data_IF_875041556845
#
_entry.id   IF_875041556845
#
_cell.length_a   1.000
_cell.length_b   1.000
_cell.length_c   1.000
_cell.angle_alpha   90.00
_cell.angle_beta   90.00
_cell.angle_gamma   90.00
#
_symmetry.space_group_name_H-M   'P 1'
#
loop_
_entity.id
_entity.type
_entity.pdbx_description
1 polymer ?
#
# COMPACT_ATOMS: atom_id res chain seq x y z
N UNK A 1 -16.56 8.70 -15.86
CA UNK A 1 -16.00 9.92 -14.49
C UNK A 1 -15.97 8.49 -13.13
N UNK A 2 -15.29 7.17 -13.21
CA UNK A 2 -15.71 7.07 -11.96
C UNK A 2 -14.85 7.63 -10.55
N UNK A 3 -15.20 8.38 -9.94
CA UNK A 3 -14.71 9.24 -8.85
C UNK A 3 -14.71 8.01 -7.51
N UNK A 4 -13.04 7.25 -7.91
CA UNK A 4 -12.49 6.59 -7.11
C UNK A 4 -12.65 7.39 -5.90
N UNK A 5 -13.26 7.50 -4.90
CA UNK A 5 -12.74 8.31 -3.60
C UNK A 5 -11.55 7.59 -2.32
N UNK A 6 -10.28 8.17 -2.78
CA UNK A 6 -9.08 8.15 -1.60
C UNK A 6 -9.42 8.25 -0.40
N UNK A 7 -10.08 7.48 0.26
CA UNK A 7 -10.18 7.66 1.70
C UNK A 7 -8.60 7.25 2.89
N UNK A 8 -8.31 8.21 2.78
CA UNK A 8 -6.83 8.70 3.65
C UNK A 8 -6.96 8.92 5.05
N UNK A 9 -6.86 7.32 5.56
CA UNK A 9 -6.51 7.39 6.95
C UNK A 9 -5.20 7.73 7.35
N UNK A 10 -5.28 8.81 8.03
CA UNK A 10 -4.28 9.51 8.77
C UNK A 10 -4.18 8.58 10.23
N UNK A 11 -2.82 8.38 10.84
CA UNK A 11 -2.81 7.83 12.38
C UNK A 11 -3.11 8.67 13.57
N UNK A 12 -4.24 8.46 13.82
CA UNK A 12 -4.36 8.89 15.33
C UNK A 12 -3.81 7.79 16.29
N UNK A 13 -3.05 8.25 17.27
CA UNK A 13 -2.07 7.52 17.86
C UNK A 13 -2.59 7.01 19.01
N UNK A 14 -2.57 5.65 18.91
CA UNK A 14 -2.66 4.46 19.90
C UNK A 14 -1.84 4.00 19.99
N UNK A 15 -1.33 3.47 21.63
CA UNK A 15 -0.12 2.96 21.81
C UNK A 15 -0.63 2.09 22.12
N UNK A 16 -0.36 1.08 21.11
CA UNK A 16 0.25 -0.72 20.93
C UNK A 16 1.12 -1.14 20.45
N UNK A 17 2.30 -1.55 21.33
CA UNK A 17 3.48 -1.79 20.80
C UNK A 17 3.97 -3.56 20.70
N UNK A 18 2.82 -4.15 19.80
CA UNK A 18 2.77 -5.73 19.73
C UNK A 18 3.21 -6.28 18.65
N UNK A 19 3.43 -5.32 17.53
CA UNK A 19 3.68 -5.86 15.70
C UNK A 19 4.85 -6.26 15.44
N UNK A 20 4.95 -7.25 14.61
CA UNK A 20 6.32 -7.89 14.71
C UNK A 20 6.51 -6.93 13.26
N UNK A 21 7.72 -6.18 13.76
CA UNK A 21 8.59 -5.42 12.70
C UNK A 21 9.32 -6.14 11.92
N UNK A 22 9.99 -7.39 12.02
CA UNK A 22 10.49 -8.21 11.88
C UNK A 22 10.50 -8.40 9.77
N UNK A 23 9.39 -8.03 9.23
CA UNK A 23 8.99 -8.70 8.67
C UNK A 23 9.60 -7.23 7.20
N UNK A 24 9.66 -5.69 8.37
CA UNK A 24 9.96 -5.20 7.19
C UNK A 24 11.45 -4.82 6.79
N UNK A 25 11.93 -5.88 7.69
CA UNK A 25 13.52 -6.16 7.64
C UNK A 25 13.55 -7.12 6.65
N UNK A 26 13.00 -8.16 6.58
CA UNK A 26 12.84 -9.10 5.70
C UNK A 26 12.29 -8.83 4.49
N UNK A 27 11.66 -7.83 3.91
CA UNK A 27 11.08 -7.52 2.80
C UNK A 27 11.73 -6.01 2.44
N UNK A 28 12.54 -5.48 3.05
CA UNK A 28 13.53 -4.60 3.02
C UNK A 28 12.79 -2.95 2.91
N UNK A 29 11.53 -3.18 3.33
CA UNK A 29 10.54 -2.12 2.97
C UNK A 29 11.12 -1.09 3.90
N UNK A 30 11.29 0.32 2.76
CA UNK A 30 12.06 1.44 3.23
C UNK A 30 10.61 2.70 3.68
N UNK A 31 10.94 3.55 5.01
CA UNK A 31 10.03 4.11 5.02
C UNK A 31 10.93 6.19 4.84
N UNK A 32 9.42 6.58 4.94
CA UNK A 32 8.55 6.52 4.93
C UNK A 32 7.43 6.02 3.84
N UNK A 33 6.47 4.96 4.42
CA UNK A 33 5.56 5.03 2.84
C UNK A 33 4.15 4.87 3.09
N UNK A 34 3.65 4.41 2.38
CA UNK A 34 1.51 4.48 2.05
C UNK A 34 1.87 2.98 1.51
N UNK A 35 0.48 2.60 2.76
CA UNK A 35 0.70 1.15 2.35
C UNK A 35 -1.28 0.98 1.35
N UNK A 36 -0.79 -0.06 0.97
CA UNK A 36 -2.09 -0.37 0.03
C UNK A 36 -2.16 -2.29 0.01
N UNK A 37 -3.19 -2.65 0.31
CA UNK A 37 -3.49 -4.41 0.83
C UNK A 37 -5.41 -4.27 0.04
N UNK A 38 -4.59 -5.56 -0.87
CA UNK A 38 -5.76 -5.87 -1.53
C UNK A 38 -5.20 -7.02 -2.58
N UNK A 39 -6.53 -7.29 -3.49
CA UNK A 39 -6.43 -8.45 -4.83
C UNK A 39 -6.56 -7.34 -6.23
N UNK A 40 -5.43 -7.79 -7.70
CA UNK A 40 -6.07 -7.32 -8.57
C UNK A 40 -7.44 -7.42 -9.07
N UNK A 41 -8.25 -6.78 -8.63
CA UNK A 41 -9.27 -6.66 -9.29
C UNK A 41 -9.90 -5.26 -10.08
N UNK A 42 -10.68 -5.46 -10.81
CA UNK A 42 -11.34 -4.14 -11.62
C UNK A 42 -11.41 -2.71 -10.28
N UNK A 43 -12.19 -3.32 -9.60
CA UNK A 43 -12.81 -2.70 -8.21
C UNK A 43 -12.32 -2.17 -7.56
N UNK A 44 -10.78 -2.99 -7.29
CA UNK A 44 -10.18 -2.33 -6.51
C UNK A 44 -9.30 -1.58 -6.93
N UNK A 45 -9.22 -1.04 -8.45
CA UNK A 45 -8.25 0.48 -8.77
C UNK A 45 -6.78 0.16 -8.36
N UNK A 46 -6.34 -1.31 -8.50
CA UNK A 46 -4.97 -1.07 -8.56
C UNK A 46 -4.27 -0.34 -9.62
N UNK A 47 -4.59 -0.19 -10.34
CA UNK A 47 -3.88 0.34 -11.93
C UNK A 47 -3.99 1.55 -11.61
N UNK A 48 -5.33 2.09 -11.55
CA UNK A 48 -4.99 3.88 -10.86
C UNK A 48 -4.14 4.03 -9.87
N UNK A 49 -3.98 3.45 -8.92
CA UNK A 49 -3.66 3.61 -7.35
C UNK A 49 -1.98 3.73 -8.34
N UNK A 50 -1.07 3.13 -9.10
CA UNK A 50 0.29 2.85 -9.60
C UNK A 50 0.68 4.02 -10.23
N UNK A 51 -0.55 4.10 -11.26
CA UNK A 51 -0.85 5.63 -12.34
C UNK A 51 -0.39 6.61 -11.43
N UNK A 52 -1.59 7.59 -10.78
CA UNK A 52 -1.32 7.78 -9.31
C UNK A 52 -0.46 8.70 -8.85
N UNK A 53 0.33 7.04 -8.58
CA UNK A 53 1.90 7.06 -7.34
C UNK A 53 2.82 8.04 -8.67
N UNK A 54 2.84 7.12 -9.74
CA UNK A 54 3.97 7.23 -10.62
C UNK A 54 3.96 9.23 -10.66
N UNK A 55 2.47 9.68 -11.76
CA UNK A 55 2.34 10.94 -11.38
C UNK A 55 2.57 12.00 -10.06
N UNK A 56 2.61 11.93 -8.83
CA UNK A 56 2.40 11.97 -7.96
C UNK A 56 4.32 12.29 -7.32
N UNK A 57 5.11 10.68 -8.01
CA UNK A 57 6.66 11.04 -7.81
C UNK A 57 7.04 12.04 -8.57
N UNK A 58 6.40 12.63 -10.00
CA UNK A 58 7.29 13.00 -11.05
C UNK A 58 6.51 14.55 -10.75
N UNK A 59 5.75 14.99 -9.93
CA UNK A 59 5.09 16.47 -9.52
C UNK A 59 5.97 16.72 -8.53
N UNK A 60 6.25 15.64 -7.35
CA UNK A 60 6.79 16.10 -5.87
C UNK A 60 8.18 14.76 -5.81
N UNK A 61 8.92 15.14 -6.72
CA UNK A 61 10.22 14.69 -6.38
C UNK A 61 11.22 14.49 -5.29
N UNK A 62 11.02 15.65 -4.77
CA UNK A 62 11.71 15.50 -3.07
C UNK A 62 10.92 15.09 -1.87
N UNK A 63 9.87 14.09 -2.22
CA UNK A 63 9.42 13.20 -1.41
C UNK A 63 9.44 11.86 -1.40
N UNK A 64 10.22 11.73 -0.52
CA UNK A 64 10.81 10.15 -0.52
C UNK A 64 9.69 8.92 -0.26
N UNK A 65 8.80 9.14 -0.15
CA UNK A 65 7.70 8.18 0.29
C UNK A 65 7.77 6.88 -0.75
N UNK A 66 7.45 5.88 -0.23
CA UNK A 66 7.25 4.65 -1.28
C UNK A 66 6.19 3.98 -1.19
N UNK A 67 5.43 3.54 -1.99
CA UNK A 67 4.19 2.69 -2.13
C UNK A 67 4.81 1.32 -1.92
N UNK A 68 3.78 0.59 -0.17
CA UNK A 68 3.64 -0.82 -0.39
C UNK A 68 2.48 -1.14 -0.53
N UNK A 69 2.76 -2.44 -1.96
CA UNK A 69 1.62 -3.35 -2.13
C UNK A 69 1.83 -4.50 -1.29
N UNK A 70 0.53 -5.06 -0.38
CA UNK A 70 0.32 -6.39 -0.33
C UNK A 70 -1.00 -7.10 -0.36
N UNK A 71 -1.13 -8.20 -0.19
CA UNK A 71 -2.34 -9.16 -0.83
C UNK A 71 -2.33 -10.04 -1.47
N UNK A 72 -1.67 -10.15 -2.50
CA UNK A 72 -1.82 -11.14 -3.62
C UNK A 72 -0.55 -11.86 -3.92
N UNK A 73 -0.80 -12.97 -4.46
CA UNK A 73 0.26 -14.04 -5.03
C UNK A 73 1.20 -12.70 -5.74
N UNK A 74 2.17 -12.83 -5.51
CA UNK A 74 3.56 -11.95 -6.55
C UNK A 74 4.02 -12.38 -7.57
N UNK A 75 3.29 -13.40 -8.27
CA UNK A 75 3.61 -13.49 -9.40
C UNK A 75 2.47 -13.00 -10.32
N UNK A 76 0.96 -12.18 -9.75
CA UNK A 76 0.21 -11.75 -10.61
C UNK A 76 0.56 -10.16 -10.53
N UNK A 77 1.70 -9.84 -10.03
CA UNK A 77 1.87 -8.49 -10.72
C UNK A 77 3.28 -7.96 -11.49
N UNK A 78 3.47 -8.90 -12.19
CA UNK A 78 4.47 -8.85 -13.36
C UNK A 78 4.23 -8.02 -14.19
N UNK A 79 2.75 -7.87 -14.31
CA UNK A 79 2.79 -6.08 -15.90
C UNK A 79 2.68 -5.15 -14.69
N UNK A 80 2.85 -4.94 -13.57
CA UNK A 80 3.06 -4.10 -12.79
C UNK A 80 4.22 -3.56 -12.40
N UNK A 81 5.31 -5.14 -12.24
CA UNK A 81 6.69 -4.61 -11.91
C UNK A 81 7.26 -4.16 -13.16
N UNK A 82 6.74 -4.87 -14.61
CA UNK A 82 7.58 -4.35 -15.83
C UNK A 82 6.81 -2.64 -16.14
N UNK A 83 5.56 -2.39 -15.98
CA UNK A 83 5.24 -0.63 -16.38
C UNK A 83 6.14 0.36 -14.86
N UNK A 84 6.59 -0.84 -13.79
CA UNK A 84 7.07 0.13 -13.05
C UNK A 84 8.76 0.44 -13.22
N UNK A 85 9.25 -0.73 -14.03
CA UNK A 85 10.35 -0.30 -14.49
C UNK A 85 10.83 0.64 -15.41
N UNK A 86 9.71 0.54 -16.51
CA UNK A 86 9.67 1.77 -17.69
C UNK A 86 9.59 2.93 -17.39
N UNK A 87 8.81 2.98 -16.03
CA UNK A 87 8.50 4.22 -15.88
C UNK A 87 9.41 4.96 -14.36
N UNK A 88 10.93 3.92 -14.57
CA UNK A 88 11.76 4.10 -13.80
C UNK A 88 11.78 4.68 -12.18
N UNK A 89 10.39 3.95 -11.60
CA UNK A 89 9.61 3.73 -10.56
C UNK A 89 10.01 2.56 -9.69
N UNK A 90 10.64 1.42 -10.25
CA UNK A 90 10.48 0.25 -9.86
C UNK A 90 11.41 0.18 -8.05
N UNK A 91 12.36 0.97 -7.61
CA UNK A 91 12.32 1.30 -6.24
C UNK A 91 11.82 2.23 -5.43
N UNK A 92 10.93 2.56 -6.31
CA UNK A 92 9.60 3.08 -5.01
C UNK A 92 8.44 2.53 -5.20
N UNK A 93 8.08 1.33 -5.82
CA UNK A 93 7.21 0.76 -5.43
C UNK A 93 7.44 -1.20 -4.84
N UNK A 94 7.18 -1.50 -3.79
CA UNK A 94 7.51 -2.71 -2.95
C UNK A 94 6.05 -3.48 -3.16
N UNK A 95 6.44 -4.74 -3.90
CA UNK A 95 5.39 -5.54 -3.86
C UNK A 95 5.37 -6.47 -3.00
N UNK A 96 4.79 -6.71 -2.05
CA UNK A 96 5.10 -7.79 -0.94
C UNK A 96 4.86 -9.36 -1.16
N UNK A 97 3.57 -9.70 -2.36
CA UNK A 97 3.20 -10.65 -2.40
C UNK A 97 1.82 -10.72 -1.20
N UNK A 98 1.47 -12.52 -0.97
CA UNK A 98 0.39 -12.57 0.58
C UNK A 98 1.42 -12.44 1.79
N UNK A 99 1.21 -11.31 2.20
CA UNK A 99 1.39 -11.01 3.87
C UNK A 99 0.74 -11.79 4.83
N UNK A 100 0.81 -13.13 5.49
CA UNK A 100 0.21 -13.38 6.30
C UNK A 100 -0.48 -12.38 7.14
N UNK A 101 -1.85 -12.52 8.00
CA UNK A 101 -2.40 -11.16 9.15
C UNK A 101 -1.77 -11.11 10.33
N UNK A 102 -1.10 -12.15 10.51
CA UNK A 102 0.47 -11.60 12.12
C UNK A 102 1.15 -10.79 11.79
N UNK A 103 1.12 -10.41 10.83
CA UNK A 103 2.42 -9.14 9.71
C UNK A 103 1.63 -8.31 9.29
N UNK A 104 0.61 -8.17 9.30
CA UNK A 104 -0.61 -7.36 8.45
C UNK A 104 -0.57 -5.83 9.80
N UNK A 105 -0.15 -6.29 10.84
CA UNK A 105 -0.47 -5.05 12.02
C UNK A 105 0.82 -4.69 12.11
N UNK A 106 2.06 -5.31 11.33
CA UNK A 106 3.16 -4.41 11.60
C UNK A 106 2.90 -3.15 9.74
N UNK A 107 2.51 -3.70 9.26
CA UNK A 107 2.46 -2.99 7.76
C UNK A 107 1.41 -1.88 8.25
N UNK A 108 0.09 -2.03 8.45
CA UNK A 108 -0.61 -0.64 8.87
C UNK A 108 0.40 -0.06 9.98
N UNK A 109 0.93 -0.66 11.14
CA UNK A 109 0.87 0.36 12.21
C UNK A 109 2.08 1.35 12.31
N UNK A 110 3.08 0.88 10.74
CA UNK A 110 4.14 1.52 10.17
C UNK A 110 4.02 2.54 9.18
N UNK A 111 2.89 2.51 8.65
CA UNK A 111 2.70 3.53 7.23
C UNK A 111 2.26 4.34 7.94
N UNK A 112 2.76 5.70 6.91
CA UNK A 112 2.58 6.89 6.65
C UNK A 112 0.84 7.07 7.18
N UNK A 113 0.15 6.24 5.80
CA UNK A 113 -1.27 6.59 5.25
C UNK A 113 -1.56 4.92 4.55
N UNK A 114 -2.85 4.85 5.04
CA UNK A 114 -3.33 3.59 4.79
C UNK A 114 -4.24 4.27 3.31
N UNK A 115 -4.09 3.82 2.03
CA UNK A 115 -4.87 3.69 0.90
C UNK A 115 -5.63 2.90 0.21
N UNK A 116 -6.97 3.33 0.58
CA UNK A 116 -8.20 2.52 0.24
C UNK A 116 -8.75 3.32 -1.24
N UNK A 117 -8.57 2.33 -2.06
CA UNK A 117 -8.56 3.01 -3.54
C UNK A 117 -9.76 2.50 -4.65
N UNK A 118 -10.19 2.16 -4.03
CA UNK A 118 -11.48 0.79 -4.17
C UNK A 118 -12.89 1.94 -4.84
N UNK A 119 -13.37 1.63 -5.97
CA UNK A 119 -14.90 1.98 -6.11
C UNK A 119 -15.42 1.56 -5.34
N UNK A 120 -15.81 0.45 -4.72
CA UNK A 120 -16.28 0.14 -3.77
C UNK A 120 -16.07 -0.68 -2.70
N UNK A 121 -16.66 -1.10 -1.52
CA UNK A 121 -16.19 -1.85 -0.70
C UNK A 121 -17.40 -2.51 -0.83
N UNK A 122 -17.17 -4.32 0.54
CA UNK A 122 -17.80 -4.87 1.40
C UNK A 122 -18.13 -4.14 2.33
N UNK A 123 -17.60 -5.11 3.85
CA UNK A 123 -17.76 -4.56 4.84
C UNK A 123 -16.49 -3.51 5.22
N UNK A 124 -15.52 -3.48 4.58
CA UNK A 124 -14.27 -2.41 4.85
C UNK A 124 -13.52 -2.38 5.58
N UNK A 125 -13.03 -4.13 5.89
CA UNK A 125 -12.33 -4.68 6.63
C UNK A 125 -10.93 -4.08 7.05
N UNK A 126 -10.09 -4.21 5.18
CA UNK A 126 -8.77 -3.55 5.80
C UNK A 126 -8.78 -1.89 6.04
N UNK A 127 -9.95 -1.02 6.29
CA UNK A 127 -10.20 -0.02 6.69
C UNK A 127 -10.19 -0.25 8.48
N UNK A 128 -11.09 -1.47 8.60
CA UNK A 128 -10.85 -1.32 9.77
C UNK A 128 -9.95 -1.95 10.65
N UNK A 129 -8.87 -3.02 10.10
CA UNK A 129 -7.84 -2.82 10.23
C UNK A 129 -6.68 -1.98 10.47
N UNK A 130 -6.67 -1.13 9.77
CA UNK A 130 -5.80 0.25 10.16
C UNK A 130 -6.20 1.16 10.72
N UNK A 131 -7.69 1.20 11.03
CA UNK A 131 -7.69 2.20 12.15
C UNK A 131 -7.44 1.61 13.71
N UNK A 132 -7.56 0.13 13.27
CA UNK A 132 -7.10 -0.39 14.66
C UNK A 132 -5.17 0.02 15.33
N UNK A 133 -4.70 -0.34 14.24
CA UNK A 133 -3.76 0.20 14.16
C UNK A 133 -3.24 1.30 14.27
N UNK A 134 -3.64 2.37 14.05
CA UNK A 134 -3.31 3.72 14.09
C UNK A 134 -3.88 4.83 13.44
#
# INVERSE_FOLDING_TARGET
>A
MFNSEIILLNKVSSANKRSNKEILKQCSIKKPYFLYIGVKRPHKNLEGLIESFVEFKQKYDKWNTKLVIAGEKYSNYKDYLIKAKQLNINNEIFFLGFVPNENLKALYSEAEIFLLVSFYEGFGMPILEAMECG
#
